data_IF_998364750751
#
_entry.id   IF_998364750751
#
_cell.length_a   1.000
_cell.length_b   1.000
_cell.length_c   1.000
_cell.angle_alpha   90.00
_cell.angle_beta   90.00
_cell.angle_gamma   90.00
#
_symmetry.space_group_name_H-M   'P 1'
#
loop_
_entity.id
_entity.type
_entity.pdbx_description
1 polymer ?
#
# COMPACT_ATOMS: atom_id res chain seq x y z
N UNK A 1 24.65 1.89 1.47
CA UNK A 1 23.85 0.59 0.73
C UNK A 1 24.38 0.91 -0.30
N UNK A 2 25.33 -0.31 -0.79
CA UNK A 2 25.63 -0.65 -2.33
C UNK A 2 24.58 -0.68 -3.39
N UNK A 3 24.08 0.06 -4.36
CA UNK A 3 23.20 -0.80 -5.84
C UNK A 3 23.98 -1.64 -6.40
N UNK A 4 24.55 -2.84 -6.68
CA UNK A 4 25.19 -3.68 -7.30
C UNK A 4 24.25 -4.64 -8.53
N UNK A 5 23.35 -4.01 -8.57
CA UNK A 5 22.29 -4.46 -9.57
C UNK A 5 22.55 -6.04 -10.06
N UNK A 6 22.42 -6.47 -8.71
CA UNK A 6 22.67 -8.35 -9.06
C UNK A 6 21.09 -8.86 -8.74
N UNK A 7 20.74 -9.70 -9.73
CA UNK A 7 19.29 -10.67 -9.82
C UNK A 7 18.27 -9.20 -9.45
N UNK A 8 18.61 -8.82 -10.30
CA UNK A 8 17.31 -7.33 -10.53
C UNK A 8 16.68 -7.97 -12.14
N UNK A 9 15.61 -8.05 -11.81
CA UNK A 9 14.79 -8.53 -13.16
C UNK A 9 13.47 -7.39 -13.01
N UNK A 10 13.43 -6.37 -14.56
CA UNK A 10 13.03 -5.58 -15.26
C UNK A 10 11.91 -5.93 -16.19
N UNK A 11 10.30 -6.15 -16.04
CA UNK A 11 9.42 -6.48 -17.08
C UNK A 11 9.88 -5.71 -18.13
N UNK A 12 9.41 -6.29 -19.45
CA UNK A 12 9.35 -5.75 -20.66
C UNK A 12 8.94 -4.46 -21.38
N UNK A 13 7.63 -3.70 -20.26
CA UNK A 13 7.12 -2.89 -20.72
C UNK A 13 7.34 -1.52 -19.35
N UNK A 14 8.35 -1.65 -18.49
CA UNK A 14 8.57 -1.50 -17.43
C UNK A 14 9.00 -0.10 -17.67
N UNK A 15 8.61 1.13 -17.07
CA UNK A 15 9.55 2.17 -17.10
C UNK A 15 9.47 3.07 -16.27
N UNK A 16 11.28 2.79 -16.40
CA UNK A 16 12.56 3.74 -14.87
C UNK A 16 12.30 5.06 -15.25
N UNK A 17 12.20 5.86 -14.44
CA UNK A 17 12.43 7.03 -14.33
C UNK A 17 14.06 7.39 -14.25
N UNK A 18 14.07 9.18 -13.91
CA UNK A 18 15.08 9.39 -14.05
C UNK A 18 15.75 9.16 -12.21
N UNK A 19 17.22 8.95 -12.33
CA UNK A 19 18.12 8.59 -10.80
C UNK A 19 16.86 7.32 -10.12
N UNK A 20 16.54 7.07 -10.80
CA UNK A 20 15.51 5.25 -10.34
C UNK A 20 17.01 4.57 -9.56
N UNK A 21 17.32 3.81 -8.18
CA UNK A 21 17.97 3.54 -7.67
C UNK A 21 17.14 2.06 -7.29
N UNK A 22 17.73 1.09 -7.74
CA UNK A 22 16.91 -0.37 -7.23
C UNK A 22 18.10 -1.47 -6.44
N UNK A 23 17.79 -2.03 -5.69
CA UNK A 23 18.26 -2.92 -4.72
C UNK A 23 18.45 -4.48 -5.26
N UNK A 24 19.43 -5.03 -4.89
CA UNK A 24 19.58 -6.15 -5.49
C UNK A 24 18.33 -7.41 -5.34
N UNK A 25 18.31 -8.01 -5.35
CA UNK A 25 17.51 -9.50 -5.77
C UNK A 25 15.92 -8.39 -5.75
N UNK A 26 15.58 -7.77 -6.50
CA UNK A 26 14.43 -7.14 -7.00
C UNK A 26 13.66 -7.20 -8.04
N UNK A 27 12.44 -7.74 -8.18
CA UNK A 27 11.67 -7.71 -9.37
C UNK A 27 10.86 -6.73 -9.52
N UNK A 28 11.11 -6.28 -10.71
CA UNK A 28 10.17 -5.28 -11.67
C UNK A 28 9.10 -5.75 -12.36
N UNK A 29 8.13 -5.98 -12.59
CA UNK A 29 6.78 -6.56 -13.48
C UNK A 29 6.61 -5.96 -14.35
N UNK A 30 6.06 -6.18 -15.81
CA UNK A 30 5.45 -6.01 -16.27
C UNK A 30 4.28 -4.47 -16.57
N UNK A 31 4.47 -3.61 -17.05
CA UNK A 31 3.57 -2.24 -17.00
C UNK A 31 3.67 -1.88 -15.85
N UNK A 32 4.63 -1.13 -15.06
CA UNK A 32 5.28 -0.88 -13.68
C UNK A 32 5.50 0.61 -14.37
N UNK A 33 5.10 1.51 -13.97
CA UNK A 33 5.49 3.37 -14.11
C UNK A 33 6.54 3.25 -13.08
N UNK A 34 8.02 3.78 -12.26
CA UNK A 34 8.58 4.59 -11.61
C UNK A 34 8.86 5.43 -11.62
N UNK A 35 8.70 6.53 -10.91
CA UNK A 35 9.07 7.85 -11.11
C UNK A 35 10.53 8.40 -10.59
N UNK A 36 10.70 9.84 -11.03
CA UNK A 36 12.27 10.13 -11.10
C UNK A 36 12.67 9.94 -9.43
N UNK A 37 14.22 9.62 -9.59
CA UNK A 37 14.38 10.17 -8.08
C UNK A 37 14.02 8.77 -6.69
N UNK A 38 13.48 7.93 -7.58
CA UNK A 38 12.60 7.08 -6.15
C UNK A 38 14.03 5.71 -5.95
N UNK A 39 13.75 5.45 -4.90
CA UNK A 39 14.52 4.06 -4.47
C UNK A 39 13.86 3.35 -3.68
N UNK A 40 14.11 1.97 -4.31
CA UNK A 40 13.74 0.48 -4.21
C UNK A 40 14.70 0.05 -3.65
N UNK A 41 14.51 -0.41 -2.23
CA UNK A 41 15.40 -1.36 -1.53
C UNK A 41 15.45 -2.67 -2.00
N UNK A 42 16.39 -3.55 -1.44
CA UNK A 42 16.61 -5.19 -1.54
C UNK A 42 15.45 -5.92 -1.15
N UNK A 43 15.46 -7.16 -2.16
CA UNK A 43 14.36 -8.19 -1.99
C UNK A 43 12.93 -7.50 -2.28
N UNK A 44 12.32 -6.60 -3.09
CA UNK A 44 11.32 -5.60 -3.10
C UNK A 44 10.83 -6.38 -4.33
N UNK A 45 8.86 -6.84 -4.70
CA UNK A 45 8.43 -7.01 -5.74
C UNK A 45 7.56 -5.99 -6.16
N UNK A 46 7.88 -5.94 -7.50
CA UNK A 46 6.51 -4.29 -7.29
C UNK A 46 5.86 -4.63 -8.48
N UNK A 47 4.65 -4.58 -8.64
CA UNK A 47 3.99 -5.27 -9.71
C UNK A 47 3.51 -6.50 -10.02
N UNK A 48 3.34 -6.73 -8.07
CA UNK A 48 3.27 -8.60 -8.29
C UNK A 48 1.98 -8.91 -8.74
N UNK A 49 1.92 -10.09 -9.28
CA UNK A 49 1.18 -10.88 -10.19
C UNK A 49 -0.40 -10.91 -9.09
N UNK A 50 -1.01 -10.71 -9.97
CA UNK A 50 -2.50 -11.08 -9.33
C UNK A 50 -3.45 -12.30 -9.41
N UNK A 51 -4.10 -12.52 -8.72
CA UNK A 51 -4.84 -14.13 -8.75
C UNK A 51 -5.38 -15.11 -9.97
N UNK A 52 -5.53 -13.93 -11.10
CA UNK A 52 -6.14 -14.24 -12.45
C UNK A 52 -4.96 -14.63 -13.26
N UNK A 53 -3.64 -14.36 -12.80
CA UNK A 53 -2.68 -14.82 -13.36
C UNK A 53 -2.20 -16.34 -13.43
N UNK A 54 -2.97 -17.01 -12.46
CA UNK A 54 -2.98 -18.36 -12.15
C UNK A 54 -3.93 -19.48 -12.92
N UNK A 55 -5.10 -18.25 -13.34
CA UNK A 55 -6.72 -19.01 -13.69
C UNK A 55 -5.91 -18.96 -14.28
N UNK A 56 -4.97 -17.76 -15.71
CA UNK A 56 -5.18 -17.83 -17.12
C UNK A 56 -3.64 -17.66 -17.03
N UNK A 57 -2.50 -18.46 -16.98
CA UNK A 57 -1.17 -17.82 -17.20
C UNK A 57 -1.05 -16.66 -18.60
N UNK A 58 -1.59 -17.97 -20.13
CA UNK A 58 -1.26 -17.66 -21.50
C UNK A 58 -1.96 -16.53 -21.97
N UNK A 59 -3.20 -15.65 -21.24
CA UNK A 59 -3.89 -14.34 -21.83
C UNK A 59 -3.63 -13.59 -20.80
N UNK A 60 -3.11 -13.77 -19.46
CA UNK A 60 -3.11 -12.77 -18.52
C UNK A 60 -2.21 -11.67 -18.81
N UNK A 61 -2.46 -9.85 -18.57
CA UNK A 61 -2.04 -9.11 -18.74
C UNK A 61 -1.65 -8.30 -17.37
N UNK A 62 -0.69 -8.16 -17.08
CA UNK A 62 -0.67 -7.16 -15.60
C UNK A 62 -0.77 -5.86 -15.81
N UNK A 63 -2.24 -5.26 -14.85
CA UNK A 63 -2.19 -3.95 -14.74
C UNK A 63 -1.31 -3.18 -14.26
N UNK A 64 -1.77 -1.44 -14.66
CA UNK A 64 -0.67 -0.95 -14.84
C UNK A 64 -0.67 -0.61 -13.36
N UNK A 65 1.03 -0.45 -12.89
CA UNK A 65 1.42 -0.33 -11.53
C UNK A 65 2.03 1.32 -11.55
N UNK A 66 1.74 2.53 -11.11
CA UNK A 66 2.20 3.71 -10.68
C UNK A 66 3.04 4.05 -9.47
N UNK A 67 3.96 4.07 -9.44
CA UNK A 67 4.97 4.49 -8.17
C UNK A 67 5.46 6.15 -8.09
N UNK A 68 4.92 6.77 -7.61
CA UNK A 68 5.15 8.39 -7.57
C UNK A 68 7.05 8.52 -7.84
N UNK A 69 7.19 9.96 -8.12
CA UNK A 69 8.53 10.11 -7.54
C UNK A 69 8.78 10.24 -6.90
N UNK A 70 10.32 10.59 -6.57
CA UNK A 70 10.72 10.92 -5.33
C UNK A 70 10.57 10.01 -3.93
N UNK A 71 10.16 8.58 -3.90
CA UNK A 71 9.34 7.72 -3.18
C UNK A 71 10.60 7.07 -3.30
N UNK A 72 10.43 5.84 -1.08
CA UNK A 72 11.42 5.34 -0.95
C UNK A 72 10.89 3.70 -0.38
N UNK A 73 11.11 2.78 -1.01
CA UNK A 73 10.34 1.57 -0.65
C UNK A 73 11.73 0.78 -0.02
N UNK A 74 11.27 0.26 1.10
CA UNK A 74 12.69 -0.47 2.19
C UNK A 74 12.56 -2.21 1.90
N UNK A 75 13.79 -2.41 2.09
CA UNK A 75 13.39 -4.04 1.64
C UNK A 75 12.29 -4.95 2.01
N UNK A 76 12.14 -6.36 1.43
CA UNK A 76 11.49 -7.09 1.30
C UNK A 76 9.83 -5.98 1.27
N UNK A 77 9.76 -5.39 0.47
CA UNK A 77 8.17 -4.63 0.18
C UNK A 77 7.79 -5.75 -1.27
N UNK A 78 6.26 -5.92 -1.12
CA UNK A 78 5.61 -6.33 -2.07
C UNK A 78 4.53 -5.40 -2.58
N UNK A 79 4.41 -4.97 -3.79
CA UNK A 79 3.41 -4.22 -4.39
C UNK A 79 2.70 -4.90 -5.35
N UNK A 80 1.18 -5.15 -5.27
CA UNK A 80 0.79 -5.58 -6.19
C UNK A 80 0.32 -4.63 -7.36
N UNK A 81 0.14 -5.62 -8.57
CA UNK A 81 -0.24 -4.80 -10.02
C UNK A 81 -1.69 -3.58 -9.48
N UNK A 82 -1.45 -3.16 -10.41
CA UNK A 82 -3.35 -2.14 -10.36
C UNK A 82 -2.89 -0.67 -9.38
N UNK A 83 -2.00 -0.92 -8.08
CA UNK A 83 -2.03 0.51 -7.35
C UNK A 83 -1.35 1.57 -8.00
N UNK A 84 -1.51 2.55 -7.78
CA UNK A 84 -1.43 3.92 -8.24
C UNK A 84 -1.00 4.80 -7.04
N UNK A 85 0.31 5.56 -6.60
CA UNK A 85 0.71 6.15 -5.62
C UNK A 85 1.12 7.42 -6.33
N UNK A 86 0.85 8.14 -5.48
CA UNK A 86 1.30 9.89 -5.60
C UNK A 86 2.96 9.90 -5.25
N UNK A 87 3.23 10.87 -5.59
CA UNK A 87 5.00 11.18 -5.11
C UNK A 87 5.17 11.45 -3.70
N UNK A 88 6.66 10.83 -3.33
CA UNK A 88 7.08 11.00 -1.84
C UNK A 88 6.59 9.69 -1.22
N UNK A 89 5.89 8.88 -1.82
CA UNK A 89 6.00 7.28 -1.10
C UNK A 89 6.56 7.24 -0.19
N UNK A 90 6.50 6.39 1.18
CA UNK A 90 7.32 6.26 2.03
C UNK A 90 6.96 4.36 2.57
N UNK A 91 7.77 3.45 2.46
CA UNK A 91 7.29 2.19 2.99
C UNK A 91 8.20 1.78 3.45
N UNK A 92 8.25 1.88 4.71
CA UNK A 92 8.97 0.64 5.89
C UNK A 92 9.34 -0.43 5.14
N UNK A 93 9.79 -1.42 6.18
CA UNK A 93 10.32 -3.10 5.88
C UNK A 93 9.06 -3.83 5.88
N UNK A 94 8.89 -5.16 4.61
CA UNK A 94 8.01 -5.79 4.55
C UNK A 94 6.78 -5.18 4.61
N UNK A 95 6.69 -3.79 4.02
CA UNK A 95 5.52 -3.60 3.63
C UNK A 95 4.34 -4.45 2.16
N UNK A 96 3.06 -4.79 2.78
CA UNK A 96 2.30 -5.52 1.64
C UNK A 96 1.36 -4.56 1.19
N UNK A 97 1.33 -4.04 0.33
CA UNK A 97 0.01 -3.35 -0.37
C UNK A 97 -0.63 -4.28 -1.91
N UNK A 98 -1.42 -4.89 -1.13
CA UNK A 98 -2.78 -6.06 -2.30
C UNK A 98 -3.19 -4.41 -3.53
N UNK A 99 -3.60 -5.25 -4.46
CA UNK A 99 -3.97 -4.57 -5.69
C UNK A 99 -5.01 -3.81 -5.46
N UNK A 100 -5.07 -2.80 -6.66
CA UNK A 100 -6.16 -1.75 -7.25
C UNK A 100 -5.91 -0.73 -5.82
N UNK A 101 -5.22 -0.43 -5.45
CA UNK A 101 -5.44 0.66 -3.78
C UNK A 101 -4.86 1.73 -4.62
N UNK A 102 -5.11 2.69 -4.10
CA UNK A 102 -4.67 4.49 -4.64
C UNK A 102 -4.38 5.16 -3.22
N UNK A 103 -3.08 5.70 -3.79
CA UNK A 103 -2.61 6.60 -2.50
C UNK A 103 -2.48 8.18 -3.13
N UNK A 104 -2.76 8.95 -2.69
CA UNK A 104 -2.19 10.72 -3.17
C UNK A 104 -0.66 10.68 -2.33
N UNK A 105 -0.13 11.80 -2.25
CA UNK A 105 1.22 12.35 -2.07
C UNK A 105 1.71 12.45 -0.82
N UNK A 106 2.76 11.98 -0.36
CA UNK A 106 3.28 12.49 1.32
C UNK A 106 2.61 11.06 2.00
N UNK A 107 2.06 9.78 1.16
CA UNK A 107 1.65 8.94 2.16
C UNK A 107 3.18 8.08 2.53
N UNK A 108 2.80 7.21 3.78
CA UNK A 108 4.06 6.50 4.30
C UNK A 108 3.60 5.72 5.43
N UNK A 109 4.20 4.55 5.06
CA UNK A 109 4.18 3.38 5.88
C UNK A 109 5.00 2.34 6.78
N UNK A 110 4.54 2.20 8.09
CA UNK A 110 5.47 1.68 8.48
C UNK A 110 5.71 -0.02 8.67
N UNK A 111 6.78 -0.35 9.34
CA UNK A 111 7.45 -1.65 8.89
C UNK A 111 6.21 -2.97 9.01
N UNK A 112 6.02 -3.84 8.34
CA UNK A 112 4.80 -4.99 8.74
C UNK A 112 3.35 -4.24 8.16
N UNK A 113 3.20 -3.24 7.95
CA UNK A 113 2.09 -2.49 7.73
C UNK A 113 1.43 -3.40 5.87
N UNK A 114 0.20 -3.94 6.50
CA UNK A 114 -0.71 -5.00 5.40
C UNK A 114 -1.63 -3.86 4.60
N UNK A 115 -1.86 -3.33 3.74
CA UNK A 115 -2.82 -2.87 2.69
C UNK A 115 -3.27 -3.60 2.37
N UNK A 116 -4.87 -3.63 2.36
CA UNK A 116 -5.85 -5.06 1.25
C UNK A 116 -5.89 -3.76 0.48
N UNK A 117 -6.76 -4.98 -0.79
CA UNK A 117 -7.04 -3.99 -2.56
C UNK A 117 -7.53 -3.05 -2.06
N UNK A 118 -7.82 -2.81 -3.03
CA UNK A 118 -9.39 -1.29 -3.63
C UNK A 118 -9.34 -0.59 -2.75
N UNK A 119 -8.29 0.00 -1.44
CA UNK A 119 -8.58 1.23 -0.80
C UNK A 119 -8.17 2.11 -1.34
N UNK A 120 -8.60 3.30 -0.94
CA UNK A 120 -8.34 4.76 -1.17
C UNK A 120 -7.74 5.76 0.12
N UNK A 121 -6.51 6.08 -0.22
CA UNK A 121 -5.74 7.28 0.36
C UNK A 121 -5.51 8.54 -0.22
N UNK A 122 -6.08 9.44 0.75
CA UNK A 122 -5.78 11.02 0.69
C UNK A 122 -4.24 10.84 0.64
N UNK A 123 -3.85 13.02 0.70
CA UNK A 123 -2.44 13.07 0.96
C UNK A 123 -2.15 13.32 2.12
N UNK A 124 -0.48 13.14 2.57
CA UNK A 124 -0.31 12.85 3.64
C UNK A 124 -0.84 12.20 5.01
N UNK A 125 -1.15 10.21 4.35
CA UNK A 125 -1.32 9.72 5.01
C UNK A 125 -0.28 9.09 5.82
N UNK A 126 -0.44 8.86 7.25
CA UNK A 126 0.49 8.20 7.60
C UNK A 126 0.39 6.70 9.09
N UNK A 127 0.79 5.90 8.27
CA UNK A 127 0.76 5.21 9.26
C UNK A 127 1.61 4.07 9.88
N UNK A 128 1.72 4.11 10.86
CA UNK A 128 2.36 3.21 11.96
C UNK A 128 3.07 1.93 11.64
N UNK A 129 3.79 0.90 12.46
CA UNK A 129 3.95 -0.12 12.26
C UNK A 129 2.61 -1.17 12.40
N UNK A 130 2.67 -2.33 11.84
CA UNK A 130 1.69 -3.63 12.25
C UNK A 130 0.32 -3.07 12.19
N UNK A 131 -0.45 -2.31 11.41
CA UNK A 131 -1.17 -1.69 10.89
C UNK A 131 -1.68 -2.52 9.60
N UNK A 132 -2.96 -3.30 9.73
CA UNK A 132 -4.02 -3.72 9.20
C UNK A 132 -5.01 -2.83 8.86
N UNK A 133 -5.05 -2.61 7.06
CA UNK A 133 -5.61 -1.81 6.63
C UNK A 133 -6.94 -3.07 5.83
N UNK A 134 -7.94 -3.54 5.93
CA UNK A 134 -8.94 -4.17 5.44
C UNK A 134 -9.47 -3.53 4.08
N UNK A 135 -10.28 -4.59 2.76
CA UNK A 135 -10.23 -3.85 1.79
C UNK A 135 -11.07 -2.92 1.55
N UNK A 136 -11.17 -1.93 0.74
CA UNK A 136 -12.61 -1.25 0.40
C UNK A 136 -12.41 0.06 1.34
N UNK A 137 -11.21 0.33 2.17
CA UNK A 137 -11.19 1.12 2.73
C UNK A 137 -11.33 2.63 2.70
N UNK A 138 -11.67 3.87 3.06
CA UNK A 138 -11.06 4.92 2.14
C UNK A 138 -10.79 6.36 3.76
N UNK A 139 -9.51 6.55 3.31
CA UNK A 139 -8.53 7.35 4.38
C UNK A 139 -9.25 8.81 3.55
N UNK A 140 -9.24 9.89 4.14
CA UNK A 140 -9.15 10.87 3.57
C UNK A 140 -7.27 11.97 4.16
N UNK A 141 -7.59 12.87 3.80
CA UNK A 141 -5.87 13.54 4.01
C UNK A 141 -5.55 13.55 5.48
N UNK A 142 -4.07 13.78 5.77
CA UNK A 142 -3.67 14.04 6.99
C UNK A 142 -3.87 12.68 8.19
N UNK A 143 -4.40 11.58 7.39
CA UNK A 143 -4.60 10.78 8.44
C UNK A 143 -4.01 10.19 9.34
N UNK A 144 -3.47 9.64 10.98
CA UNK A 144 -2.48 9.48 11.51
C UNK A 144 -3.01 8.17 12.38
N UNK A 145 -2.65 7.08 11.68
CA UNK A 145 -2.94 5.10 12.56
C UNK A 145 -1.50 5.00 12.95
N UNK A 146 -1.79 4.64 14.40
CA UNK A 146 -1.23 4.43 15.53
C UNK A 146 -0.59 2.91 15.21
N UNK A 147 0.18 2.16 15.88
CA UNK A 147 0.67 0.96 15.78
C UNK A 147 -0.14 0.14 16.27
N UNK A 148 -0.55 -1.16 15.46
CA UNK A 148 -1.61 -2.59 15.25
C UNK A 148 -2.81 -2.34 15.46
N UNK A 149 -3.36 -0.98 15.08
CA UNK A 149 -4.26 -0.61 14.50
C UNK A 149 -4.68 -1.69 13.14
N UNK A 150 -6.02 -2.30 13.34
CA UNK A 150 -6.46 -3.25 12.53
C UNK A 150 -8.06 -2.61 12.07
N UNK A 151 -8.34 -2.38 10.57
CA UNK A 151 -9.35 -2.48 9.75
C UNK A 151 -10.49 -3.35 9.67
N UNK A 152 -11.54 -4.00 9.52
CA UNK A 152 -11.66 -4.83 8.96
C UNK A 152 -13.50 -4.30 8.36
N UNK A 153 -13.72 -5.80 7.26
CA UNK A 153 -14.21 -5.34 6.57
C UNK A 153 -15.42 -6.16 5.70
N UNK A 154 -15.42 -7.40 6.75
CA UNK A 154 -16.76 -8.69 6.75
C UNK A 154 -17.13 -8.45 7.24
N UNK A 155 -18.74 -7.86 7.66
CA UNK A 155 -19.62 -7.69 9.17
C UNK A 155 -19.95 -8.83 9.05
N UNK A 156 -20.13 -10.17 8.45
CA UNK A 156 -20.54 -11.04 8.87
C UNK A 156 -20.24 -12.64 8.13
N UNK A 157 -18.74 -12.61 8.50
CA UNK A 157 -17.24 -13.83 7.72
C UNK A 157 -18.12 -15.31 7.91
N UNK A 158 -18.11 -15.71 7.46
CA UNK A 158 -17.67 -15.68 5.90
C UNK A 158 -18.92 -15.23 5.05
N UNK A 159 -18.78 -14.01 4.31
CA UNK A 159 -19.64 -13.57 3.56
C UNK A 159 -19.04 -12.83 2.28
N UNK A 160 -19.45 -12.26 1.08
CA UNK A 160 -19.77 -11.93 0.03
C UNK A 160 -19.87 -10.20 0.36
N UNK A 161 -20.12 -10.08 1.38
CA UNK A 161 -20.41 -8.22 1.62
C UNK A 161 -18.50 -8.23 2.22
N UNK A 162 -18.06 -7.42 1.44
CA UNK A 162 -16.77 -6.30 1.45
C UNK A 162 -17.17 -4.76 1.58
N UNK A 163 -16.97 -4.32 2.92
CA UNK A 163 -17.13 -3.08 3.22
C UNK A 163 -16.23 -2.26 4.34
N UNK A 164 -15.16 -1.44 3.85
CA UNK A 164 -13.85 -0.93 4.87
C UNK A 164 -14.58 -0.07 5.33
N UNK A 165 -14.34 0.63 6.11
CA UNK A 165 -13.89 1.95 7.20
C UNK A 165 -13.91 2.81 6.13
N UNK A 166 -14.78 4.35 6.44
CA UNK A 166 -14.29 5.44 6.05
C UNK A 166 -13.65 6.21 7.02
N UNK A 167 -12.81 7.46 7.17
CA UNK A 167 -12.07 7.71 7.89
C UNK A 167 -11.52 9.57 7.27
N UNK A 168 -12.10 10.57 7.12
CA UNK A 168 -12.70 11.68 7.07
C UNK A 168 -11.06 12.51 7.40
N UNK A 169 -10.87 13.79 6.66
CA UNK A 169 -9.64 14.61 6.91
C UNK A 169 -9.32 14.82 8.51
N UNK A 170 -7.73 14.66 8.62
CA UNK A 170 -6.98 14.95 10.12
C UNK A 170 -7.62 14.03 11.49
N UNK A 171 -8.28 13.03 10.65
CA UNK A 171 -8.55 11.87 12.10
C UNK A 171 -7.20 11.17 12.58
N UNK A 172 -7.30 10.78 13.65
CA UNK A 172 -6.38 9.76 14.14
C UNK A 172 -7.08 8.63 14.79
N UNK A 173 -6.27 6.89 14.85
CA UNK A 173 -6.77 6.36 15.27
C UNK A 173 -5.69 5.88 16.03
N UNK A 174 -5.86 5.89 17.21
CA UNK A 174 -4.61 5.28 18.39
C UNK A 174 -4.44 3.91 18.31
N UNK A 175 -3.30 3.19 19.05
CA UNK A 175 -3.04 2.00 19.27
C UNK A 175 -3.56 1.10 19.73
N UNK A 176 -3.48 0.42 18.88
CA UNK A 176 -4.07 -1.44 18.94
C UNK A 176 -6.22 -0.99 19.00
N UNK A 177 -6.52 -0.21 18.35
CA UNK A 177 -8.20 -0.05 18.25
C UNK A 177 -8.64 -0.75 16.75
N UNK A 178 -9.38 -1.26 17.06
CA UNK A 178 -10.19 -1.95 15.71
C UNK A 178 -11.64 -1.31 15.62
N UNK A 179 -11.03 -0.79 13.84
CA UNK A 179 -12.38 -0.82 13.09
C UNK A 179 -13.49 -1.50 12.43
N UNK A 180 -14.72 -1.59 13.00
CA UNK A 180 -15.58 -2.63 12.34
C UNK A 180 -16.34 -2.14 10.99
N UNK A 181 -16.43 -3.32 10.07
CA UNK A 181 -16.85 -2.79 8.65
C UNK A 181 -17.48 -2.04 8.48
N UNK A 182 -17.62 -0.95 7.56
CA UNK A 182 -18.36 -0.02 6.87
C UNK A 182 -18.74 0.93 8.14
N UNK A 183 -17.67 1.48 9.32
CA UNK A 183 -17.96 2.58 10.02
C UNK A 183 -17.74 3.96 9.25
N UNK A 184 -17.80 5.00 9.72
CA UNK A 184 -17.63 6.04 9.53
C UNK A 184 -16.96 7.03 10.69
N UNK A 185 -15.80 7.33 10.62
CA UNK A 185 -15.12 8.52 11.18
C UNK A 185 -15.38 9.81 10.72
N UNK A 186 -16.03 11.00 11.54
CA UNK A 186 -15.66 12.00 10.91
C UNK A 186 -14.72 12.99 11.04
N UNK A 187 -14.73 14.20 10.24
CA UNK A 187 -13.04 14.80 10.70
C UNK A 187 -12.65 15.06 11.72
N UNK A 188 -11.06 15.58 12.01
CA UNK A 188 -11.06 15.90 13.11
C UNK A 188 -11.24 15.20 14.57
N UNK A 189 -11.66 13.10 14.64
CA UNK A 189 -11.70 12.60 15.66
C UNK A 189 -10.11 12.18 15.75
N UNK A 190 -10.54 12.21 17.58
CA UNK A 190 -9.62 11.02 17.78
C UNK A 190 -9.98 9.84 18.70
N UNK A 191 -9.65 8.54 17.90
CA UNK A 191 -10.10 7.43 18.86
C UNK A 191 -8.97 7.12 19.91
N UNK A 192 -9.59 7.00 20.90
CA UNK A 192 -8.74 6.55 22.06
C UNK A 192 -7.84 5.15 21.68
N UNK A 193 -6.89 4.57 22.42
CA UNK A 193 -6.42 3.59 22.28
C UNK A 193 -6.73 2.26 22.64
N UNK A 194 -6.81 1.13 21.90
CA UNK A 194 -7.56 -0.18 22.39
C UNK A 194 -9.19 0.07 22.28
N UNK A 195 -10.01 1.00 21.30
CA UNK A 195 -11.15 1.42 21.36
C UNK A 195 -11.42 0.13 20.10
N UNK A 196 -12.83 -0.41 20.30
CA UNK A 196 -13.66 -1.13 19.35
C UNK A 196 -14.58 -0.23 19.08
N UNK A 197 -14.66 0.30 17.50
CA UNK A 197 -15.36 0.97 16.86
C UNK A 197 -16.18 0.31 16.06
N UNK A 198 -17.77 0.29 16.17
CA UNK A 198 -18.73 0.13 14.86
C UNK A 198 -20.37 0.97 15.36
#
# INVERSE_FOLDING_TARGET
MKFNNINVSIGRNAQIGKNVKIGDNTTIYDNVVIGDNTIIANDCIIGELLNSYYDDIENYKNPETIIGANSLIRSHCIIYAGNKTGNFLGCGHRVTIRDYTKFGNHCSFGTLDDIQGYSEFGDYCRLHSNVHIGQHSKLGNFIFIYPYVIFTNDPTPPSNICIGPKIDDYSQIATGSILLPGIKIGKHCLIGAGSVVG
#
